data_IF_516346377199
#
_entry.id   IF_516346377199
#
_cell.length_a   1.000
_cell.length_b   1.000
_cell.length_c   1.000
_cell.angle_alpha   90.00
_cell.angle_beta   90.00
_cell.angle_gamma   90.00
#
_symmetry.space_group_name_H-M   'P 1'
#
loop_
_entity.id
_entity.type
_entity.pdbx_description
1 polymer ?
#
# COMPACT_ATOMS: atom_id res chain seq x y z
N UNK A 1 16.14 -10.44 1.07
CA UNK A 1 14.72 -10.58 0.97
C UNK A 1 14.36 -8.97 0.37
N UNK A 2 14.51 -9.27 -1.36
CA UNK A 2 14.06 -7.70 -2.10
C UNK A 2 12.45 -7.64 -2.07
N UNK A 3 12.25 -6.40 -2.18
CA UNK A 3 10.68 -6.04 -2.38
C UNK A 3 10.83 -5.47 -3.91
N UNK A 4 9.92 -6.74 -4.71
CA UNK A 4 9.88 -6.28 -5.95
C UNK A 4 8.70 -5.32 -6.30
N UNK A 5 9.50 -3.95 -6.34
CA UNK A 5 8.69 -2.92 -6.97
C UNK A 5 7.71 -2.73 -7.82
N UNK A 6 7.60 -4.09 -8.64
CA UNK A 6 6.66 -4.50 -9.61
C UNK A 6 5.49 -5.32 -9.08
N UNK A 7 5.46 -5.48 -7.68
CA UNK A 7 4.83 -6.30 -7.11
C UNK A 7 4.31 -5.32 -5.97
N UNK A 8 4.69 -3.76 -5.82
CA UNK A 8 4.21 -3.73 -4.34
C UNK A 8 4.54 -2.00 -4.42
N UNK A 9 3.58 -1.31 -4.51
CA UNK A 9 3.96 0.07 -4.15
C UNK A 9 3.74 0.97 -2.96
N UNK A 10 4.75 1.96 -2.57
CA UNK A 10 4.25 2.94 -1.45
C UNK A 10 3.24 3.31 -1.28
N UNK A 11 3.30 3.71 0.17
CA UNK A 11 1.99 4.36 0.33
C UNK A 11 1.54 5.67 -0.04
N UNK A 12 2.37 6.49 -0.94
CA UNK A 12 2.70 7.35 -1.82
C UNK A 12 2.41 7.11 -2.79
N UNK A 13 2.33 6.04 -3.17
CA UNK A 13 1.98 5.25 -4.38
C UNK A 13 0.85 4.88 -4.84
N UNK A 14 0.11 4.20 -3.97
CA UNK A 14 -0.90 3.56 -3.69
C UNK A 14 -1.98 4.85 -3.32
N UNK A 15 -1.84 5.71 -3.31
CA UNK A 15 -2.54 7.24 -2.82
C UNK A 15 -2.59 7.19 -4.26
N UNK A 16 -1.63 7.65 -5.41
CA UNK A 16 -2.14 8.23 -6.67
C UNK A 16 -2.51 7.45 -7.31
N UNK A 17 -2.27 5.63 -7.63
CA UNK A 17 -2.85 4.82 -7.90
C UNK A 17 -4.26 4.59 -7.83
N UNK A 18 -4.69 4.58 -6.45
CA UNK A 18 -6.16 4.92 -6.47
C UNK A 18 -7.07 5.47 -5.95
N UNK A 19 -5.98 6.88 -6.29
CA UNK A 19 -6.86 8.40 -6.07
C UNK A 19 -7.23 8.68 -4.55
N UNK A 20 -6.90 8.15 -3.65
CA UNK A 20 -7.76 8.24 -2.60
C UNK A 20 -6.65 9.02 -1.76
N UNK A 21 -7.51 9.62 -0.52
CA UNK A 21 -6.21 10.44 0.42
C UNK A 21 -5.77 9.59 1.51
N UNK A 22 -4.86 9.84 2.52
CA UNK A 22 -4.31 9.18 3.45
C UNK A 22 -5.72 8.70 4.41
N UNK A 23 -5.94 9.39 4.85
CA UNK A 23 -7.30 8.88 5.33
C UNK A 23 -8.29 7.79 4.98
N UNK A 24 -8.41 7.76 3.45
CA UNK A 24 -9.12 6.71 2.72
C UNK A 24 -8.11 5.26 2.90
N UNK A 25 -6.99 5.56 2.32
CA UNK A 25 -5.93 4.42 2.46
C UNK A 25 -5.71 3.65 4.11
N UNK A 26 -5.91 4.30 4.65
CA UNK A 26 -6.06 4.10 6.26
C UNK A 26 -7.20 2.78 6.28
N UNK A 27 -8.64 3.83 6.37
CA UNK A 27 -9.74 2.96 6.17
C UNK A 27 -10.11 1.44 5.40
N UNK A 28 -9.04 1.63 4.26
CA UNK A 28 -9.08 0.40 3.37
C UNK A 28 -8.26 -0.51 3.92
N UNK A 29 -7.10 -0.17 4.19
CA UNK A 29 -5.84 -0.79 5.06
C UNK A 29 -6.44 -1.64 6.53
N UNK A 30 -7.40 -0.60 7.35
CA UNK A 30 -8.32 -1.42 8.27
C UNK A 30 -9.71 -1.94 8.14
N UNK A 31 -9.96 -1.88 7.07
CA UNK A 31 -11.31 -2.74 6.00
C UNK A 31 -10.54 -3.99 5.59
N UNK A 32 -9.50 -4.41 5.55
CA UNK A 32 -8.83 -5.58 5.16
C UNK A 32 -8.88 -5.39 3.51
N UNK A 33 -9.24 -4.31 2.74
CA UNK A 33 -9.50 -4.43 1.25
C UNK A 33 -7.99 -4.06 0.48
N UNK A 34 -6.92 -3.87 1.31
CA UNK A 34 -5.65 -3.90 0.41
C UNK A 34 -4.52 -4.61 0.93
N UNK A 35 -3.83 -5.34 0.72
CA UNK A 35 -3.20 -6.69 0.64
C UNK A 35 -1.99 -5.52 1.23
N UNK A 36 -1.51 -5.45 1.71
CA UNK A 36 -0.08 -5.13 2.11
C UNK A 36 0.96 -5.67 2.76
N UNK A 37 2.10 -5.68 2.93
CA UNK A 37 3.57 -6.21 3.71
C UNK A 37 4.36 -5.37 4.48
N UNK A 38 4.57 -5.20 5.46
CA UNK A 38 5.23 -4.18 6.50
C UNK A 38 6.68 -4.62 6.13
N UNK A 39 7.48 -3.88 6.14
CA UNK A 39 8.96 -4.13 6.16
C UNK A 39 9.87 -2.68 6.49
N UNK A 40 10.28 -3.31 8.10
CA UNK A 40 10.79 -2.56 8.92
C UNK A 40 9.37 -1.07 9.04
N UNK A 41 9.77 -0.27 9.00
CA UNK A 41 8.69 0.86 8.91
C UNK A 41 8.08 1.38 8.04
N UNK A 42 8.40 0.71 7.18
CA UNK A 42 7.55 1.04 5.66
C UNK A 42 6.63 -0.15 5.26
N UNK A 43 5.13 0.53 4.96
CA UNK A 43 4.16 -0.46 4.32
C UNK A 43 3.94 -0.23 2.82
N UNK A 44 3.65 -1.32 2.41
CA UNK A 44 4.22 -0.77 0.84
C UNK A 44 2.88 -2.32 0.67
N UNK A 45 2.03 -1.78 -0.54
CA UNK A 45 0.80 -2.03 -0.45
C UNK A 45 0.91 -3.40 -2.12
N UNK A 46 -0.10 -4.35 -2.48
CA UNK A 46 0.20 -5.11 -3.42
C UNK A 46 -0.30 -4.47 -5.17
N UNK A 47 -0.15 -3.92 -5.62
CA UNK A 47 -0.42 -3.36 -7.15
C UNK A 47 -0.87 -5.01 -7.69
N UNK A 48 -2.48 -5.21 -7.08
CA UNK A 48 -3.20 -6.31 -8.24
C UNK A 48 -3.23 -5.47 -10.05
#
# INVERSE_FOLDING_TARGET
MEIDENKYLSSKETMKALKVSSCDLMHLRVSGKLKFIKKGNAYFYEKS
#
